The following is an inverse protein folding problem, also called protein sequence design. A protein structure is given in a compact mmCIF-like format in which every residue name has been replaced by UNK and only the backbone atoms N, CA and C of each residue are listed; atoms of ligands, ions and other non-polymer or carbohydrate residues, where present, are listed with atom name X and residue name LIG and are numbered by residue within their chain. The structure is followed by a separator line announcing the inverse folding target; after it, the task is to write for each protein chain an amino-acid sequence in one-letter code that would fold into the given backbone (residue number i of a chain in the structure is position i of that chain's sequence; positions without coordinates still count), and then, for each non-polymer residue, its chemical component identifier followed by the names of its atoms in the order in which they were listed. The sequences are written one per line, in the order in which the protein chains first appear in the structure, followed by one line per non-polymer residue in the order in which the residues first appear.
data_IF_827597968147
#
_entry.id   IF_827597968147
#
_cell.length_a   1.000
_cell.length_b   1.000
_cell.length_c   1.000
_cell.angle_alpha   90.00
_cell.angle_beta   90.00
_cell.angle_gamma   90.00
#
_symmetry.space_group_name_H-M   'P 1'
#
loop_
_entity.id
_entity.type
_entity.pdbx_description
1 polymer ?
#
# COMPACT_ATOMS: atom_id res chain seq x y z
N UNK A 1 3.51 -6.10 15.17
CA UNK A 1 4.05 -5.48 13.90
C UNK A 1 3.99 -4.05 13.82
N UNK A 2 5.25 -3.28 13.10
CA UNK A 2 4.88 -2.14 13.10
C UNK A 2 4.70 -1.52 11.49
N UNK A 3 4.02 -0.50 11.12
CA UNK A 3 3.67 -0.29 9.54
C UNK A 3 3.72 1.47 9.48
N UNK A 4 5.17 1.38 8.58
CA UNK A 4 5.55 3.25 8.48
C UNK A 4 4.87 3.15 6.55
N UNK A 5 4.31 4.09 6.96
CA UNK A 5 4.44 5.02 5.46
C UNK A 5 4.75 5.81 5.03
N UNK A 6 6.08 5.78 3.86
CA UNK A 6 6.74 6.45 3.39
C UNK A 6 6.63 7.83 2.43
N UNK A 7 5.55 7.17 1.51
CA UNK A 7 4.37 8.24 0.95
C UNK A 7 4.38 7.15 -0.17
N UNK A 8 3.56 7.76 -1.26
CA UNK A 8 2.55 7.67 -2.58
C UNK A 8 2.24 5.81 -2.03
N UNK A 9 2.72 5.18 -2.37
CA UNK A 9 2.64 3.19 -2.40
C UNK A 9 3.62 2.94 -1.36
N UNK A 10 4.66 3.81 -0.74
CA UNK A 10 5.33 2.92 -0.50
C UNK A 10 5.43 2.60 1.10
N UNK A 11 5.73 1.74 1.49
CA UNK A 11 5.35 1.31 2.87
C UNK A 11 6.63 0.18 3.26
N UNK A 12 7.19 0.69 4.83
CA UNK A 12 7.82 -0.39 5.66
C UNK A 12 6.96 -1.14 6.51
N UNK A 13 7.21 -2.68 6.53
CA UNK A 13 6.86 -3.23 7.48
C UNK A 13 7.52 -4.18 8.21
N UNK A 14 7.75 -4.03 9.70
CA UNK A 14 8.54 -5.07 10.83
C UNK A 14 7.89 -5.60 11.32
N UNK A 15 8.61 -6.76 11.27
CA UNK A 15 7.72 -8.38 12.12
C UNK A 15 9.21 -8.86 12.94
N UNK A 16 8.99 -8.93 14.00
CA UNK A 16 10.11 -9.91 14.60
C UNK A 16 11.42 -9.73 14.20
N UNK A 17 11.97 -8.66 13.91
CA UNK A 17 13.30 -7.89 13.11
C UNK A 17 13.78 -8.49 11.72
N UNK A 18 12.35 -8.81 11.34
CA UNK A 18 12.63 -8.98 9.55
C UNK A 18 11.70 -7.34 9.25
N UNK A 19 12.03 -7.14 8.12
CA UNK A 19 11.75 -5.59 7.52
C UNK A 19 11.29 -5.94 6.51
N UNK A 20 9.84 -5.49 5.97
CA UNK A 20 10.15 -5.56 4.24
C UNK A 20 9.56 -4.43 3.81
N UNK A 21 9.96 -3.93 2.67
CA UNK A 21 9.11 -2.52 1.64
C UNK A 21 8.54 -2.94 0.46
N UNK A 22 7.68 -2.53 0.44
CA UNK A 22 6.56 -2.41 -0.91
C UNK A 22 6.61 -1.31 -1.42
N UNK A 23 6.77 -1.23 -2.45
CA UNK A 23 6.40 -0.63 -3.75
C UNK A 23 7.72 0.62 -3.79
N UNK A 24 9.12 0.47 -3.24
CA UNK A 24 10.02 1.69 -3.40
C UNK A 24 9.90 2.67 -4.44
N UNK A 25 9.81 4.18 -4.59
CA UNK A 25 9.72 4.49 -5.29
C UNK A 25 11.26 4.92 -5.89
N UNK A 26 11.57 5.84 -7.23
CA UNK A 26 12.58 5.94 -7.63
C UNK A 26 13.07 7.31 -7.02
N UNK A 27 14.51 7.44 -6.97
CA UNK A 27 14.87 8.96 -6.86
C UNK A 27 14.24 10.10 -7.82
N UNK A 28 13.05 10.55 -7.03
CA UNK A 28 13.08 12.27 -7.71
C UNK A 28 11.88 11.93 -8.53
N UNK A 29 10.96 10.72 -8.72
CA UNK A 29 9.97 10.30 -9.47
C UNK A 29 8.36 10.57 -8.97
N UNK A 30 8.15 10.59 -7.77
CA UNK A 30 7.17 11.03 -7.61
C UNK A 30 6.92 12.21 -7.39
N UNK A 31 6.38 13.29 -6.84
CA UNK A 31 6.58 14.68 -7.20
C UNK A 31 6.04 14.94 -5.51
N UNK A 32 7.39 15.81 -4.56
CA UNK A 32 6.92 16.50 -3.28
C UNK A 32 7.71 15.54 -2.66
N UNK A 33 8.01 14.01 -3.14
CA UNK A 33 8.35 13.39 -1.99
C UNK A 33 9.81 13.28 -2.27
N UNK A 34 10.59 12.94 -0.84
CA UNK A 34 12.20 12.58 -0.48
C UNK A 34 12.51 11.65 -1.20
N UNK A 35 13.39 11.03 -1.20
CA UNK A 35 14.56 9.49 -1.46
C UNK A 35 14.14 8.81 -0.46
N UNK A 36 13.91 7.43 -0.86
CA UNK A 36 13.64 6.90 -0.07
C UNK A 36 15.06 6.14 0.52
N UNK A 37 15.69 5.87 1.41
CA UNK A 37 16.72 5.35 2.09
C UNK A 37 16.59 4.06 3.24
N UNK A 38 16.09 3.03 3.13
CA UNK A 38 15.93 2.33 4.23
C UNK A 38 16.51 1.09 4.07
N UNK A 39 16.83 -0.03 4.59
CA UNK A 39 17.24 -1.17 4.74
C UNK A 39 16.38 -2.43 5.28
N UNK A 40 16.01 -2.87 4.31
CA UNK A 40 15.27 -4.09 3.92
C UNK A 40 15.84 -5.87 4.27
N UNK A 41 15.11 -6.46 4.74
CA UNK A 41 15.19 -7.88 4.25
C UNK A 41 15.21 -8.46 2.72
N UNK A 42 14.13 -7.98 2.62
CA UNK A 42 12.89 -7.89 1.17
C UNK A 42 12.62 -6.76 1.12
N UNK A 43 12.12 -6.56 -0.67
CA UNK A 43 11.87 -5.55 -1.63
C UNK A 43 10.33 -6.25 -2.17
N UNK A 44 9.36 -5.75 -1.84
CA UNK A 44 8.24 -6.41 -2.97
C UNK A 44 7.35 -5.44 -3.86
N UNK A 45 7.86 -5.34 -5.07
CA UNK A 45 6.92 -4.48 -6.18
C UNK A 45 5.71 -5.07 -6.84
N UNK A 46 4.96 -4.60 -6.88
CA UNK A 46 3.23 -5.03 -6.94
C UNK A 46 3.11 -4.76 -8.75
N UNK A 47 4.71 -3.71 -9.30
CA UNK A 47 4.42 -4.16 -11.29
C UNK A 47 6.03 -3.14 -11.20
N UNK A 48 6.23 -2.67 -12.76
CA UNK A 48 7.79 -2.56 -12.71
C UNK A 48 7.72 -0.90 -13.18
N UNK A 49 6.78 0.03 -13.28
CA UNK A 49 6.54 1.51 -13.03
C UNK A 49 7.59 1.89 -11.91
N UNK A 50 8.28 3.25 -12.48
CA UNK A 50 9.58 3.70 -11.37
C UNK A 50 8.94 4.28 -10.57
N UNK A 51 7.63 4.42 -9.67
CA UNK A 51 7.20 4.89 -9.01
C UNK A 51 7.00 3.69 -8.04
N UNK A 52 6.80 2.63 -8.30
CA UNK A 52 6.60 1.19 -7.56
C UNK A 52 8.03 0.24 -7.59
N UNK A 53 9.00 0.57 -8.30
CA UNK A 53 10.06 -0.21 -8.79
C UNK A 53 11.57 0.61 -8.50
N UNK A 54 11.26 1.02 -7.03
CA UNK A 54 12.48 2.06 -7.17
C UNK A 54 13.33 0.69 -6.44
N UNK A 55 13.70 -0.74 -6.54
CA UNK A 55 14.75 -1.24 -5.81
C UNK A 55 16.12 -0.84 -5.49
N UNK A 56 16.79 -0.11 -6.00
CA UNK A 56 18.33 0.38 -5.80
C UNK A 56 18.17 1.45 -4.71
N UNK A 57 16.96 1.94 -3.99
CA UNK A 57 16.67 2.95 -3.16
C UNK A 57 16.91 2.65 -1.86
N UNK A 58 16.71 0.64 -1.65
CA UNK A 58 16.74 0.42 -0.38
C UNK A 58 17.70 -0.81 -0.80
N UNK A 59 18.51 -0.49 0.33
CA UNK A 59 19.71 -1.36 0.91
C UNK A 59 19.21 -3.00 1.42
N UNK A 60 19.68 -3.83 0.85
CA UNK A 60 19.49 -5.36 0.90
C UNK A 60 19.95 -5.83 2.23
N UNK A 61 19.76 -6.49 3.24
CA UNK A 61 19.96 -7.08 4.17
C UNK A 61 20.44 -8.29 3.60
N UNK A 62 21.70 -9.03 3.75
CA UNK A 62 22.43 -10.02 2.99
C UNK A 62 21.47 -11.21 3.85
N UNK A 63 21.12 -12.00 2.68
CA UNK A 63 20.03 -13.07 3.28
C UNK A 63 20.43 -13.92 4.03
N UNK A 64 19.59 -14.75 5.20
CA UNK A 64 19.66 -15.79 5.96
C UNK A 64 20.20 -15.25 7.71
N UNK A 65 20.02 -13.69 7.67
CA UNK A 65 20.55 -12.63 8.89
C UNK A 65 18.98 -12.64 9.62
N UNK A 66 17.85 -12.35 9.06
CA UNK A 66 16.86 -12.59 9.79
C UNK A 66 15.90 -13.65 9.28
N UNK A 67 15.05 -13.97 10.17
CA UNK A 67 14.05 -15.21 9.48
C UNK A 67 12.58 -14.86 9.33
N UNK A 68 12.50 -15.05 7.42
CA UNK A 68 11.35 -13.97 7.45
C UNK A 68 9.64 -15.04 8.24
N UNK A 69 9.35 -14.36 8.88
CA UNK A 69 8.04 -14.75 9.49
C UNK A 69 6.80 -14.28 8.77
N UNK A 70 6.36 -14.35 7.78
CA UNK A 70 5.73 -14.28 6.67
C UNK A 70 5.27 -15.79 5.44
N UNK A 71 4.01 -15.83 5.48
CA UNK A 71 4.12 -16.60 4.23
C UNK A 71 3.01 -15.66 3.38
N UNK A 72 3.96 -15.53 2.17
CA UNK A 72 3.86 -14.45 1.02
C UNK A 72 2.48 -14.94 -0.05
N UNK A 73 1.57 -14.34 -0.54
CA UNK A 73 0.54 -14.74 -1.08
C UNK A 73 0.29 -13.61 -2.31
N UNK A 74 0.81 -14.08 -3.44
CA UNK A 74 0.78 -13.03 -4.42
C UNK A 74 -0.80 -13.51 -5.63
N UNK A 75 -1.33 -11.78 -5.67
CA UNK A 75 -2.68 -12.33 -6.23
C UNK A 75 -2.40 -11.34 -7.53
N UNK A 76 -2.49 -12.28 -8.67
CA UNK A 76 -2.49 -11.10 -10.39
C UNK A 76 -3.50 -10.21 -10.28
N UNK A 77 -3.77 -9.36 -10.36
CA UNK A 77 -4.43 -8.19 -11.12
C UNK A 77 -4.03 -7.49 -12.32
N UNK A 78 -5.03 -6.34 -12.53
CA UNK A 78 -4.31 -5.37 -13.56
C UNK A 78 -4.47 -3.94 -12.94
N UNK A 79 -3.35 -3.49 -13.97
CA UNK A 79 -3.00 -1.74 -13.75
C UNK A 79 -4.22 -0.79 -14.33
N UNK A 80 -5.29 -1.33 -15.01
CA UNK A 80 -6.27 -1.08 -15.97
C UNK A 80 -8.01 -1.60 -15.78
N UNK A 81 -8.57 -1.12 -16.02
CA UNK A 81 -10.14 -1.73 -16.57
C UNK A 81 -10.07 -2.52 -17.31
N UNK A 82 -8.85 -2.80 -18.09
CA UNK A 82 -8.37 -3.45 -20.10
C UNK A 82 -7.91 -4.25 -19.69
N UNK A 83 -8.26 -4.91 -18.74
CA UNK A 83 -7.16 -6.30 -18.85
C UNK A 83 -5.66 -6.26 -18.67
N UNK A 84 -5.23 -4.85 -18.75
CA UNK A 84 -3.90 -4.58 -18.35
C UNK A 84 -3.32 -4.12 -19.91
N UNK A 85 -4.13 -3.42 -20.52
CA UNK A 85 -3.43 -3.81 -21.69
C UNK A 85 -3.13 -1.84 -21.99
N UNK A 86 -4.08 -1.38 -21.20
CA UNK A 86 -3.35 0.24 -21.01
C UNK A 86 -2.13 0.28 -20.35
N UNK A 87 -1.81 -0.52 -19.09
CA UNK A 87 -0.93 -0.55 -17.88
C UNK A 87 -0.08 -1.38 -17.59
N UNK A 88 -0.52 -2.03 -17.81
CA UNK A 88 0.05 -4.04 -17.64
C UNK A 88 -0.75 -4.57 -16.52
N UNK A 89 0.61 -5.33 -16.16
CA UNK A 89 -0.09 -6.14 -14.87
C UNK A 89 0.39 -5.37 -13.30
N UNK A 90 -0.50 -5.73 -12.53
CA UNK A 90 -0.29 -5.53 -11.29
C UNK A 90 -0.28 -7.14 -10.34
N UNK A 91 0.41 -6.86 -8.92
CA UNK A 91 0.27 -7.93 -8.00
C UNK A 91 -0.15 -7.03 -6.64
N UNK A 92 -1.65 -7.64 -6.27
CA UNK A 92 -2.09 -7.73 -4.56
C UNK A 92 -0.81 -8.66 -4.12
N UNK A 93 -0.48 -8.30 -2.82
CA UNK A 93 0.61 -8.72 -1.98
C UNK A 93 -0.03 -8.99 -0.45
N UNK A 94 -0.34 -10.50 -0.47
CA UNK A 94 -1.19 -10.41 0.64
C UNK A 94 0.27 -11.22 1.57
N UNK A 95 0.93 -10.51 2.69
CA UNK A 95 1.67 -10.71 4.18
C UNK A 95 0.82 -11.22 5.04
N UNK A 96 0.62 -12.97 5.29
CA UNK A 96 0.23 -13.82 7.11
C UNK A 96 1.52 -14.23 7.72
N UNK A 97 2.02 -13.46 9.20
CA UNK A 97 2.82 -13.99 10.03
C UNK A 97 1.83 -15.18 10.98
N UNK A 98 1.02 -15.50 10.38
CA UNK A 98 -0.03 -16.48 11.19
C UNK A 98 -1.21 -16.39 12.58
N UNK A 99 -0.85 -14.75 12.86
CA UNK A 99 -1.77 -14.18 13.46
C UNK A 99 -2.30 -13.03 12.96
N UNK A 100 -1.63 -12.09 12.08
CA UNK A 100 -2.07 -10.74 10.97
C UNK A 100 -1.96 -11.33 9.64
N UNK A 101 -2.79 -10.69 9.32
CA UNK A 101 -2.87 -10.51 7.51
C UNK A 101 -3.12 -9.30 7.12
N UNK A 102 -1.98 -9.03 6.38
CA UNK A 102 -1.88 -7.46 5.92
C UNK A 102 -1.67 -7.54 4.14
N UNK A 103 -3.04 -6.31 3.20
CA UNK A 103 -2.56 -6.68 1.53
C UNK A 103 -1.93 -5.80 1.11
N UNK A 104 -0.79 -5.25 0.31
CA UNK A 104 -0.85 -4.34 -0.51
C UNK A 104 -1.28 -4.42 -1.76
N UNK A 105 -2.17 -3.83 -2.01
CA UNK A 105 -2.85 -3.70 -2.99
C UNK A 105 -2.10 -3.15 -4.45
N UNK A 106 -0.95 -2.65 -4.36
CA UNK A 106 -0.29 -1.95 -4.90
C UNK A 106 -0.99 -1.23 -6.33
N UNK A 107 -1.05 -0.83 -7.56
CA UNK A 107 -1.55 -0.33 -8.82
C UNK A 107 -2.99 -1.10 -8.92
N UNK A 108 -4.02 -1.52 -7.96
CA UNK A 108 -4.81 -2.06 -8.56
C UNK A 108 -5.56 -0.84 -9.39
N UNK A 109 -6.28 -1.17 -10.47
CA UNK A 109 -7.14 -0.60 -11.38
C UNK A 109 -8.15 -0.85 -12.37
N UNK A 110 -8.81 -2.41 -11.52
CA UNK A 110 -9.56 -2.75 -11.79
C UNK A 110 -10.89 -3.35 -10.56
N UNK A 111 -11.61 -3.77 -11.11
CA UNK A 111 -12.63 -4.29 -9.88
C UNK A 111 -12.03 -5.84 -9.22
N UNK A 112 -12.30 -6.06 -8.06
CA UNK A 112 -11.62 -7.49 -7.93
C UNK A 112 -13.14 -8.69 -8.12
N UNK A 113 -12.12 -10.19 -8.84
CA UNK A 113 -12.76 -11.16 -9.05
C UNK A 113 -13.38 -11.31 -7.97
N UNK A 114 -14.71 -12.50 -8.12
CA UNK A 114 -15.08 -13.75 -6.60
C UNK A 114 -13.88 -14.41 -6.28
N UNK A 115 -12.95 -14.80 -6.57
CA UNK A 115 -11.74 -15.67 -6.38
C UNK A 115 -10.95 -14.71 -5.46
N UNK A 116 -10.30 -13.67 -6.50
CA UNK A 116 -9.68 -12.62 -5.34
C UNK A 116 -10.40 -12.54 -4.40
N UNK A 117 -11.87 -11.79 -4.09
CA UNK A 117 -12.24 -11.53 -2.87
C UNK A 117 -12.42 -12.69 -2.00
N UNK A 118 -12.23 -14.16 -2.37
CA UNK A 118 -11.80 -14.91 -0.85
C UNK A 118 -10.56 -14.93 -0.61
N UNK A 119 -9.36 -14.78 -1.40
CA UNK A 119 -8.38 -14.76 -1.30
C UNK A 119 -8.17 -13.34 -0.56
N UNK A 120 -8.74 -12.16 -0.30
CA UNK A 120 -8.49 -11.29 0.39
C UNK A 120 -9.69 -10.86 1.59
N UNK A 121 -10.24 -12.34 2.39
CA UNK A 121 -10.96 -12.70 3.19
C UNK A 121 -9.70 -12.17 4.58
N UNK A 122 -10.50 -12.07 5.90
CA UNK A 122 -9.65 -11.71 6.89
C UNK A 122 -8.66 -11.22 7.18
N UNK A 123 -8.78 -9.68 6.29
CA UNK A 123 -7.75 -9.19 6.18
C UNK A 123 -7.52 -8.07 7.54
N UNK A 124 -6.25 -8.18 8.47
CA UNK A 124 -6.29 -6.94 9.57
C UNK A 124 -6.05 -5.49 8.90
N UNK A 125 -5.39 -5.38 7.66
CA UNK A 125 -5.25 -4.34 7.35
C UNK A 125 -5.33 -4.36 5.46
N UNK A 126 -5.83 -3.67 5.10
CA UNK A 126 -5.58 -3.48 3.69
C UNK A 126 -5.06 -2.07 3.50
N UNK A 127 -3.96 -1.85 2.52
CA UNK A 127 -3.26 -0.52 1.45
C UNK A 127 -3.90 -0.70 0.63
N UNK A 128 -4.84 -0.08 0.42
CA UNK A 128 -5.18 0.34 -0.73
C UNK A 128 -5.20 1.99 -1.84
N UNK A 129 -5.08 1.84 -2.85
CA UNK A 129 -4.81 3.04 -3.46
C UNK A 129 -6.41 3.27 -3.94
N UNK A 130 -6.33 4.98 -3.63
CA UNK A 130 -7.96 5.55 -3.78
C UNK A 130 -7.54 6.72 -4.63
N UNK A 131 -5.98 7.17 -5.73
CA UNK A 131 -5.71 8.39 -5.86
C UNK A 131 -6.91 8.65 -7.52
N UNK A 132 -7.42 7.69 -8.17
CA UNK A 132 -7.99 7.40 -9.50
C UNK A 132 -6.75 7.49 -10.68
N UNK A 133 -6.91 7.72 -11.90
CA UNK A 133 -6.52 8.20 -13.12
C UNK A 133 -5.54 7.19 -13.41
N UNK A 134 -4.49 6.57 -12.74
CA UNK A 134 -3.67 5.93 -12.98
C UNK A 134 -4.14 4.15 -11.86
N UNK A 135 -4.83 4.19 -10.68
CA UNK A 135 -5.54 3.27 -10.23
C UNK A 135 -6.94 3.38 -10.21
N UNK A 136 -7.18 2.16 -9.19
CA UNK A 136 -8.93 2.96 -9.23
C UNK A 136 -9.43 4.14 -8.28
N UNK A 137 -10.67 4.38 -8.42
CA UNK A 137 -10.91 5.66 -7.64
C UNK A 137 -11.44 5.29 -6.57
N UNK A 138 -11.57 6.60 -5.54
CA UNK A 138 -12.52 6.41 -3.64
C UNK A 138 -13.83 5.57 -3.83
N UNK A 139 -14.43 5.71 -5.18
CA UNK A 139 -15.74 4.99 -5.09
C UNK A 139 -15.68 3.61 -4.97
N UNK A 140 -14.72 3.35 -6.12
CA UNK A 140 -14.34 1.85 -6.74
C UNK A 140 -13.69 1.09 -5.33
N UNK A 141 -12.67 1.80 -4.48
CA UNK A 141 -12.19 1.76 -3.39
C UNK A 141 -13.01 1.12 -2.26
N UNK A 142 -13.32 2.00 -2.30
CA UNK A 142 -14.88 2.13 -1.08
C UNK A 142 -15.89 0.83 -1.36
N UNK A 143 -16.24 0.13 -3.04
CA UNK A 143 -16.68 -0.87 -3.27
C UNK A 143 -16.21 -2.24 -2.80
N UNK A 144 -15.23 -2.11 -3.06
CA UNK A 144 -13.89 -2.79 -2.62
C UNK A 144 -13.81 -3.14 -1.24
N UNK A 145 -13.47 -2.41 -0.23
CA UNK A 145 -13.60 -2.64 1.09
C UNK A 145 -14.20 -2.99 1.14
N UNK A 146 -15.68 -2.45 1.04
CA UNK A 146 -17.19 -3.04 1.51
C UNK A 146 -17.22 -4.82 1.59
N UNK A 147 -16.71 -5.18 0.12
CA UNK A 147 -17.17 -6.76 -0.39
C UNK A 147 -16.11 -7.90 0.69
N UNK A 148 -14.96 -6.65 0.61
CA UNK A 148 -13.88 -8.13 1.70
C UNK A 148 -13.80 -7.66 3.01
N UNK A 149 -14.56 -6.65 3.68
CA UNK A 149 -14.60 -6.41 5.33
C UNK A 149 -12.94 -6.29 5.83
N UNK A 150 -12.14 -5.41 5.33
CA UNK A 150 -10.57 -5.06 6.58
C UNK A 150 -11.04 -5.08 7.20
N UNK A 151 -10.45 -4.83 8.86
CA UNK A 151 -10.48 -4.50 10.13
C UNK A 151 -10.41 -2.98 9.63
N UNK A 152 -9.27 -2.85 9.37
CA UNK A 152 -8.62 -1.54 8.86
C UNK A 152 -8.25 -1.36 7.85
N UNK A 153 -8.28 -0.20 6.92
CA UNK A 153 -8.69 0.40 5.58
C UNK A 153 -6.91 1.78 5.51
N UNK A 154 -5.80 1.49 5.00
CA UNK A 154 -5.60 2.59 4.84
C UNK A 154 -5.41 2.59 3.07
N UNK A 155 -5.65 4.11 2.96
CA UNK A 155 -5.72 4.73 1.74
C UNK A 155 -3.35 5.14 1.63
N UNK A 156 -3.46 4.93 0.15
CA UNK A 156 -2.25 5.67 -0.40
C UNK A 156 -2.89 5.40 -2.25
N UNK A 157 -1.41 5.78 -2.90
CA UNK A 157 -1.42 6.64 -4.26
C UNK A 157 -2.50 7.64 -4.37
N UNK A 158 -2.61 8.99 -3.44
CA UNK A 158 -3.13 9.89 -3.21
C UNK A 158 -2.20 11.03 -3.62
N UNK A 159 -2.83 12.16 -4.30
CA UNK A 159 -2.28 13.75 -4.08
C UNK A 159 -2.33 14.57 -2.16
N UNK A 160 -1.35 15.00 -1.59
CA UNK A 160 -1.71 16.06 -1.38
C UNK A 160 -0.83 17.49 -1.29
N UNK A 161 -1.22 18.38 0.47
CA UNK A 161 -0.16 19.28 -0.54
C UNK A 161 1.14 19.72 -0.03
N UNK A 162 1.76 19.87 -1.60
CA UNK A 162 2.77 19.54 -1.82
C UNK A 162 3.58 18.34 -2.45
N UNK A 163 2.55 17.42 -2.17
CA UNK A 163 3.35 15.97 -3.36
C UNK A 163 2.27 14.86 -3.62
N UNK A 164 2.75 13.97 -4.18
CA UNK A 164 1.75 13.18 -5.40
C UNK A 164 1.89 14.21 -6.72
N UNK A 165 1.26 12.99 -7.87
CA UNK A 165 0.73 13.72 -8.98
C UNK A 165 -0.44 14.71 -9.18
N UNK A 166 -0.37 15.89 -9.87
CA UNK A 166 -1.20 16.71 -9.78
C UNK A 166 -3.03 15.61 -10.29
N UNK A 167 -2.51 14.83 -11.15
CA UNK A 167 -3.52 14.44 -12.18
C UNK A 167 -4.57 12.80 -10.97
N UNK A 168 -4.31 13.03 -9.98
CA UNK A 168 -5.04 11.89 -9.13
C UNK A 168 -5.31 12.81 -8.31
N UNK A 169 -6.36 12.29 -7.28
CA UNK A 169 -7.39 12.73 -6.00
C UNK A 169 -6.56 12.61 -4.87
N UNK A 170 -6.96 13.71 -4.17
CA UNK A 170 -6.94 13.89 -2.52
C UNK A 170 -7.54 13.00 -2.24
N UNK A 171 -6.94 12.75 -0.73
CA UNK A 171 -7.17 11.21 -0.02
C UNK A 171 -8.99 11.94 0.22
N UNK A 172 -9.16 12.95 0.63
CA UNK A 172 -10.71 13.46 0.88
C UNK A 172 -11.85 12.95 0.21
N UNK A 173 -11.32 12.52 -1.13
CA UNK A 173 -12.50 12.21 -1.91
C UNK A 173 -13.04 11.04 -1.35
N UNK A 174 -12.15 9.49 -0.52
CA UNK A 174 -11.93 8.31 -0.31
C UNK A 174 -12.87 8.65 1.07
N UNK A 175 -12.32 9.55 1.89
CA UNK A 175 -12.60 9.37 3.04
C UNK A 175 -14.19 10.39 3.82
N UNK A 176 -14.23 11.18 2.59
CA UNK A 176 -16.18 11.78 2.86
C UNK A 176 -16.92 10.43 2.64
N UNK A 177 -16.64 9.35 2.16
CA UNK A 177 -17.31 8.15 2.29
C UNK A 177 -17.52 7.65 3.20
N UNK A 178 -17.05 7.98 4.41
CA UNK A 178 -16.89 7.07 5.30
C UNK A 178 -17.65 8.25 6.81
N UNK A 179 -17.68 7.96 7.97
CA UNK A 179 -18.97 8.35 9.01
C UNK A 179 -17.74 8.54 9.96
N UNK A 180 -16.28 7.66 9.85
CA UNK A 180 -15.61 7.82 10.95
C UNK A 180 -14.23 7.57 10.39
N UNK A 181 -13.42 8.40 10.06
CA UNK A 181 -11.59 8.37 9.57
C UNK A 181 -11.05 8.34 10.99
N UNK A 182 -10.21 8.08 10.94
CA UNK A 182 -8.62 8.60 12.14
C UNK A 182 -7.58 8.71 11.11
N UNK A 183 -7.14 10.12 11.34
CA UNK A 183 -5.89 11.09 10.99
C UNK A 183 -4.95 11.48 12.06
N UNK A 184 -4.34 10.44 12.39
CA UNK A 184 -3.15 10.74 13.62
C UNK A 184 -1.89 11.57 12.85
N UNK A 185 -1.70 12.20 14.07
CA UNK A 185 -0.53 13.03 13.09
C UNK A 185 0.75 12.01 13.39
N UNK A 186 0.82 10.85 12.84
CA UNK A 186 2.00 9.79 12.75
C UNK A 186 1.87 9.04 11.12
N UNK A 187 3.06 8.78 11.15
CA UNK A 187 3.35 8.25 9.85
C UNK A 187 3.47 6.99 9.61
N UNK A 188 3.56 5.83 11.15
CA UNK A 188 3.55 4.50 11.25
C UNK A 188 2.29 4.11 12.41
N UNK A 189 1.85 3.47 12.93
CA UNK A 189 1.07 2.69 13.30
C UNK A 189 1.89 0.81 14.11
N UNK A 190 1.36 0.61 15.11
CA UNK A 190 1.51 -0.75 15.70
C UNK A 190 0.31 -1.27 15.28
N UNK A 191 0.48 -2.49 14.86
CA UNK A 191 -0.52 -3.74 14.29
C UNK A 191 -0.73 -4.94 15.86
N UNK A 192 -1.74 -4.88 16.35
CA UNK A 192 -3.13 -4.27 15.92
C UNK A 192 -3.18 -3.32 17.05
N UNK A 193 -2.29 -2.90 18.11
CA UNK A 193 -2.67 -2.30 18.62
C UNK A 193 -3.13 -0.47 18.42
N UNK A 194 -2.68 -0.05 17.53
CA UNK A 194 -2.70 1.39 16.70
C UNK A 194 -3.90 1.16 15.32
N UNK A 195 -3.85 0.06 14.99
CA UNK A 195 -5.50 -0.05 13.83
C UNK A 195 -6.56 0.30 14.20
N UNK A 196 -7.18 1.05 14.48
CA UNK A 196 -8.37 0.99 15.01
C UNK A 196 -9.55 0.01 13.80
N UNK A 197 -10.51 0.01 13.74
CA UNK A 197 -11.56 -0.57 12.38
C UNK A 197 -12.33 0.33 12.14
N UNK A 198 -11.91 0.54 10.60
CA UNK A 198 -11.84 1.46 9.67
C UNK A 198 -11.26 1.97 8.82
N UNK A 199 -11.38 3.33 8.68
CA UNK A 199 -10.26 3.85 8.00
C UNK A 199 -9.37 4.60 8.63
N UNK A 200 -7.86 4.66 8.81
CA UNK A 200 -6.65 5.14 9.18
C UNK A 200 -6.28 5.89 8.10
N UNK A 201 -6.02 7.00 7.78
CA UNK A 201 -5.14 7.89 7.38
C UNK A 201 -4.05 8.40 7.89
N UNK A 202 -2.53 7.67 7.21
CA UNK A 202 -1.28 7.91 7.79
C UNK A 202 -0.90 9.11 6.91
N UNK A 203 0.08 9.89 7.76
CA UNK A 203 1.01 10.76 7.15
C UNK A 203 1.90 10.18 6.41
N UNK A 204 2.29 10.89 5.15
CA UNK A 204 3.40 10.00 4.28
C UNK A 204 4.68 10.52 5.22
N UNK A 205 5.62 9.98 5.57
CA UNK A 205 7.61 10.23 6.22
C UNK A 205 7.95 11.10 5.21
N UNK A 206 7.87 10.48 4.53
CA UNK A 206 9.18 11.39 3.02
C UNK A 206 8.88 12.79 2.27
N UNK A 207 7.83 13.53 2.65
CA UNK A 207 7.29 14.71 2.32
C UNK A 207 8.36 15.50 2.20
N UNK A 208 9.17 16.03 1.49
CA UNK A 208 9.65 17.17 1.27
C UNK A 208 9.53 18.72 1.91
N UNK A 209 10.12 19.72 2.87
CA UNK A 209 9.39 20.32 3.29
C UNK A 209 9.83 22.04 2.18
#
# INVERSE_FOLDING_TARGET
MKLTYLGHSCFKLEDQGFTVVFDPYADGYVPGYGNIREQADLVLCSHEHADHNGRDTVELIPDGINQNPFIITEIPSWHDDAEGSLRGNNLIRVLDNGKYRIAHFGDLGCELTDEQKVLLKDLDVALIPVGGYYTIDAQTAKRIVDSICPKTVIPMHFRGEGFGYDVIAPVEEFTCLYDTVLCPDDSAVTIPDGTPSGVLVLKPQNVQK
#
